data_IF_353535925315
#
_entry.id   IF_353535925315
#
_cell.length_a   1.000
_cell.length_b   1.000
_cell.length_c   1.000
_cell.angle_alpha   90.00
_cell.angle_beta   90.00
_cell.angle_gamma   90.00
#
_symmetry.space_group_name_H-M   'P 1'
#
loop_
_entity.id
_entity.type
_entity.pdbx_description
1 polymer ?
#
# COMPACT_ATOMS: atom_id res chain seq x y z
N UNK A 1 -3.15 3.88 -19.44
CA UNK A 1 -3.59 2.70 -19.72
C UNK A 1 -2.48 1.77 -20.48
N UNK A 2 -2.88 2.10 -21.79
CA UNK A 2 -1.66 1.49 -23.04
C UNK A 2 -0.15 1.30 -22.48
N UNK A 3 0.46 2.49 -21.56
CA UNK A 3 1.73 2.22 -21.00
C UNK A 3 1.82 1.16 -19.56
N UNK A 4 0.90 1.07 -19.50
CA UNK A 4 0.40 0.46 -17.99
C UNK A 4 0.26 -1.63 -18.77
N UNK A 5 -0.54 -1.55 -19.78
CA UNK A 5 -0.39 -3.39 -19.78
C UNK A 5 0.38 -3.71 -20.34
N UNK A 6 1.43 -2.54 -21.27
CA UNK A 6 3.01 -2.89 -21.67
C UNK A 6 3.65 -3.20 -20.52
N UNK A 7 3.69 -2.36 -19.76
CA UNK A 7 4.87 -2.43 -18.53
C UNK A 7 4.25 -3.28 -17.82
N UNK A 8 3.41 -4.35 -17.57
CA UNK A 8 2.73 -5.17 -16.67
C UNK A 8 3.20 -6.62 -17.54
N UNK A 9 2.66 -6.42 -18.43
CA UNK A 9 3.54 -7.28 -19.63
C UNK A 9 5.09 -7.84 -19.82
N UNK A 10 5.95 -6.73 -19.74
CA UNK A 10 7.04 -6.96 -19.74
C UNK A 10 7.62 -7.21 -18.12
N UNK A 11 7.09 -7.01 -16.99
CA UNK A 11 7.36 -7.05 -15.62
C UNK A 11 6.97 -9.02 -15.26
N UNK A 12 5.48 -9.19 -15.68
CA UNK A 12 5.10 -9.89 -14.59
C UNK A 12 4.90 -11.35 -15.87
N UNK A 13 5.45 -11.00 -17.71
CA UNK A 13 5.08 -11.94 -18.31
C UNK A 13 3.60 -11.49 -19.32
N UNK A 14 4.11 -12.34 -20.53
CA UNK A 14 2.74 -12.64 -22.03
C UNK A 14 1.91 -13.09 -21.60
N UNK A 15 1.74 -13.45 -20.51
CA UNK A 15 0.05 -13.89 -20.01
C UNK A 15 -1.16 -12.77 -19.73
N UNK A 16 -0.51 -11.57 -18.84
CA UNK A 16 -0.97 -10.29 -18.79
C UNK A 16 -1.96 -10.05 -19.81
N UNK A 17 -3.26 -9.96 -19.58
CA UNK A 17 -4.43 -9.46 -20.05
C UNK A 17 -5.07 -8.61 -19.55
N UNK A 18 -5.61 -7.49 -20.15
CA UNK A 18 -6.59 -6.77 -19.78
C UNK A 18 -8.01 -7.24 -19.75
N UNK A 19 -8.45 -7.09 -18.06
CA UNK A 19 -9.80 -7.85 -18.05
C UNK A 19 -11.01 -6.51 -17.45
N UNK A 20 -10.56 -5.08 -17.69
CA UNK A 20 -11.25 -3.64 -17.78
C UNK A 20 -10.24 -3.01 -17.31
N UNK A 21 -10.61 -1.81 -17.70
CA UNK A 21 -9.90 -0.15 -17.76
C UNK A 21 -10.78 0.57 -17.31
N UNK A 22 -10.85 1.47 -16.37
CA UNK A 22 -11.04 3.10 -16.24
C UNK A 22 -10.70 4.06 -16.06
N UNK A 23 -10.99 5.06 -16.86
CA UNK A 23 -9.73 6.19 -16.95
C UNK A 23 -10.98 7.33 -16.30
N UNK A 24 -10.38 8.03 -15.20
CA UNK A 24 -11.26 9.14 -14.68
C UNK A 24 -10.57 10.46 -14.23
N UNK A 25 -10.99 11.94 -14.68
CA UNK A 25 -9.96 12.89 -13.83
C UNK A 25 -9.12 12.54 -13.35
N UNK A 26 -9.36 12.23 -12.02
CA UNK A 26 -8.39 11.67 -10.95
C UNK A 26 -7.63 10.69 -10.53
N UNK A 27 -8.36 9.81 -11.29
CA UNK A 27 -7.49 8.08 -11.10
C UNK A 27 -7.75 7.51 -12.66
N UNK A 28 -6.99 6.30 -12.46
CA UNK A 28 -7.46 5.28 -13.40
C UNK A 28 -7.06 3.94 -12.69
N UNK A 29 -8.26 2.86 -12.59
CA UNK A 29 -7.93 1.66 -12.89
C UNK A 29 -7.61 0.60 -13.70
N UNK A 30 -7.00 -0.34 -13.18
CA UNK A 30 -6.89 -1.09 -14.15
C UNK A 30 -7.02 -2.73 -13.99
N UNK A 31 -7.61 -3.57 -14.87
CA UNK A 31 -7.70 -4.89 -14.16
C UNK A 31 -7.32 -6.11 -15.27
N UNK A 32 -6.23 -6.79 -14.77
CA UNK A 32 -5.65 -7.83 -15.27
C UNK A 32 -5.64 -9.39 -15.10
N UNK A 33 -5.82 -10.29 -15.84
CA UNK A 33 -5.70 -11.60 -15.27
C UNK A 33 -4.11 -12.19 -14.71
N UNK A 34 -3.99 -11.65 -13.65
CA UNK A 34 -2.75 -12.21 -12.76
C UNK A 34 -3.14 -13.61 -11.66
N UNK A 35 -2.35 -14.41 -11.62
CA UNK A 35 -2.79 -15.42 -10.24
C UNK A 35 -2.49 -15.20 -8.99
N UNK A 36 -1.25 -14.71 -8.68
CA UNK A 36 -0.54 -14.18 -7.61
C UNK A 36 -0.43 -12.87 -7.42
N UNK A 37 -0.26 -12.33 -5.74
CA UNK A 37 0.23 -10.49 -6.24
C UNK A 37 0.96 -10.39 -6.13
N UNK A 38 0.85 -9.15 -6.80
CA UNK A 38 2.05 -7.99 -7.67
C UNK A 38 3.06 -7.84 -6.33
N UNK A 39 3.98 -8.37 -6.65
CA UNK A 39 4.98 -7.61 -5.56
C UNK A 39 5.07 -6.25 -5.27
N UNK A 40 6.02 -5.17 -4.10
CA UNK A 40 6.52 -4.20 -3.77
C UNK A 40 7.13 -3.77 -5.27
N UNK A 41 8.33 -4.56 -5.27
CA UNK A 41 9.57 -4.54 -6.00
C UNK A 41 8.71 -4.41 -7.76
N UNK A 42 7.58 -5.45 -8.25
CA UNK A 42 7.51 -5.63 -9.40
C UNK A 42 6.64 -4.13 -10.05
N UNK A 43 5.57 -3.53 -8.37
CA UNK A 43 5.22 -2.62 -8.77
C UNK A 43 5.85 -1.53 -9.42
N UNK A 44 7.33 -1.40 -8.51
CA UNK A 44 8.06 -0.37 -8.77
C UNK A 44 8.91 -0.35 -9.93
N UNK A 45 8.74 -1.88 -10.44
CA UNK A 45 10.20 -2.02 -11.55
C UNK A 45 8.66 -1.37 -13.05
N UNK A 46 7.12 -1.58 -12.59
CA UNK A 46 6.28 -1.00 -13.51
C UNK A 46 6.23 0.68 -13.64
N UNK A 47 6.30 1.25 -12.48
CA UNK A 47 5.88 2.41 -12.29
C UNK A 47 7.59 3.62 -13.34
N UNK A 48 8.46 2.46 -13.26
CA UNK A 48 9.91 2.97 -13.71
C UNK A 48 10.11 2.72 -14.82
N UNK A 49 9.66 1.98 -15.51
CA UNK A 49 8.93 1.65 -17.05
C UNK A 49 8.12 2.53 -17.48
N UNK A 50 7.25 2.98 -16.80
CA UNK A 50 5.96 3.76 -17.34
C UNK A 50 6.76 5.43 -17.39
N UNK A 51 7.17 5.77 -16.31
CA UNK A 51 7.82 6.95 -15.99
C UNK A 51 9.27 7.41 -16.70
N UNK A 52 9.52 6.57 -17.39
CA UNK A 52 10.88 6.29 -18.27
C UNK A 52 10.21 6.56 -19.59
N UNK A 53 8.83 6.22 -19.86
CA UNK A 53 8.49 6.06 -21.28
C UNK A 53 7.62 7.55 -21.27
N UNK A 54 7.48 8.21 -20.40
CA UNK A 54 6.70 9.25 -20.07
C UNK A 54 7.94 10.43 -20.39
N UNK A 55 8.83 9.97 -19.72
CA UNK A 55 9.95 11.39 -20.11
C UNK A 55 10.91 11.01 -21.71
N UNK A 56 10.51 10.05 -22.42
CA UNK A 56 10.93 10.02 -23.69
C UNK A 56 10.14 10.53 -24.28
N UNK A 57 8.87 11.34 -24.61
CA UNK A 57 7.93 11.91 -24.90
C UNK A 57 7.71 11.27 -25.86
N UNK A 58 7.23 10.25 -26.10
CA UNK A 58 6.92 9.02 -27.21
C UNK A 58 5.67 9.72 -28.20
N UNK A 59 5.49 10.53 -29.36
CA UNK A 59 4.66 10.65 -29.66
C UNK A 59 3.45 9.94 -30.47
N UNK A 60 2.03 9.90 -30.14
CA UNK A 60 0.89 9.25 -30.42
C UNK A 60 0.96 8.63 -32.75
N UNK A 61 0.99 7.50 -32.52
CA UNK A 61 0.70 7.31 -34.01
C UNK A 61 -0.81 6.90 -34.13
N UNK A 62 -1.65 7.24 -34.86
CA UNK A 62 -3.25 7.07 -34.71
C UNK A 62 -3.36 6.69 -36.31
N UNK A 63 -3.57 5.05 -36.17
CA UNK A 63 -3.60 4.57 -37.57
C UNK A 63 -5.32 4.50 -37.69
N UNK A 64 -6.14 4.81 -38.30
CA UNK A 64 -7.73 4.58 -38.47
C UNK A 64 -7.45 4.28 -39.71
N UNK A 65 -8.70 3.35 -39.43
CA UNK A 65 -9.59 2.85 -40.40
C UNK A 65 -8.55 1.82 -41.56
N UNK A 66 -7.87 0.69 -40.67
CA UNK A 66 -6.67 -0.13 -40.98
C UNK A 66 -7.71 -1.45 -40.91
N UNK A 67 -7.84 -2.06 -42.14
CA UNK A 67 -8.34 -2.98 -42.40
C UNK A 67 -7.66 -4.55 -40.93
N UNK A 68 -8.20 -5.21 -40.37
CA UNK A 68 -8.25 -5.96 -38.99
C UNK A 68 -7.05 -6.94 -39.29
N UNK A 69 -6.81 -7.44 -40.37
CA UNK A 69 -5.75 -8.50 -40.81
C UNK A 69 -4.25 -7.67 -40.77
N UNK A 70 -4.17 -6.40 -41.33
CA UNK A 70 -3.17 -5.69 -40.92
C UNK A 70 -3.07 -4.95 -40.21
N UNK A 71 -3.64 -4.66 -39.00
CA UNK A 71 -3.63 -4.51 -37.12
C UNK A 71 -3.26 -5.53 -36.90
N UNK A 72 -3.23 -6.87 -37.09
CA UNK A 72 -2.80 -7.88 -36.48
C UNK A 72 -1.42 -8.24 -36.97
N UNK A 73 -1.52 -7.77 -38.14
CA UNK A 73 0.09 -7.28 -38.96
C UNK A 73 1.05 -6.70 -38.24
N UNK A 74 0.64 -5.73 -37.48
CA UNK A 74 1.47 -4.56 -36.81
C UNK A 74 1.47 -5.29 -35.42
N UNK A 75 1.18 -5.90 -34.66
CA UNK A 75 1.26 -7.00 -33.55
C UNK A 75 0.04 -6.00 -32.61
N UNK A 76 -0.72 -5.64 -33.39
CA UNK A 76 -1.73 -4.50 -32.23
C UNK A 76 -2.87 -5.83 -31.61
N UNK A 77 -3.14 -5.36 -30.07
CA UNK A 77 -3.63 -6.15 -29.58
C UNK A 77 -4.72 -5.74 -29.58
N UNK A 78 -6.05 -7.00 -28.87
CA UNK A 78 -6.63 -6.56 -29.08
C UNK A 78 -7.76 -6.69 -27.41
N UNK A 79 -8.81 -6.01 -27.14
CA UNK A 79 -8.98 -5.97 -26.04
C UNK A 79 -10.02 -7.80 -25.84
N UNK A 80 -9.81 -8.32 -24.60
CA UNK A 80 -10.47 -9.50 -24.48
C UNK A 80 -12.32 -9.18 -24.62
N UNK A 81 -12.59 -10.28 -25.27
CA UNK A 81 -14.19 -9.85 -25.10
C UNK A 81 -14.96 -8.88 -26.28
N UNK A 82 -14.31 -8.19 -26.77
CA UNK A 82 -14.68 -7.30 -27.96
C UNK A 82 -14.54 -7.72 -29.02
N UNK A 83 -15.80 -7.80 -29.82
CA UNK A 83 -16.01 -7.44 -31.54
C UNK A 83 -15.58 -6.75 -32.18
N UNK A 84 -14.58 -6.42 -33.23
CA UNK A 84 -13.88 -5.47 -33.91
C UNK A 84 -14.67 -5.97 -35.33
N UNK A 85 -15.41 -5.10 -36.17
CA UNK A 85 -15.32 -4.94 -37.41
C UNK A 85 -14.15 -5.17 -38.66
N UNK A 86 -14.43 -5.19 -40.04
CA UNK A 86 -13.60 -5.70 -41.16
C UNK A 86 -12.59 -4.18 -41.18
N UNK A 87 -12.33 -3.30 -40.00
CA UNK A 87 -11.59 -1.86 -39.99
C UNK A 87 -11.82 -1.50 -38.77
N UNK A 88 -10.57 -0.88 -38.45
CA UNK A 88 -10.07 -0.69 -36.76
C UNK A 88 -9.67 0.58 -36.71
N UNK A 89 -9.31 0.92 -35.21
CA UNK A 89 -8.48 2.09 -35.08
C UNK A 89 -7.18 1.66 -34.42
N UNK A 90 -6.02 1.62 -34.67
CA UNK A 90 -4.81 1.22 -33.96
C UNK A 90 -4.14 2.41 -33.82
N UNK A 91 -4.07 2.40 -32.17
CA UNK A 91 -2.87 3.48 -31.21
C UNK A 91 -1.96 3.04 -31.38
N UNK A 92 -0.48 3.80 -31.35
CA UNK A 92 0.22 3.35 -31.25
C UNK A 92 1.21 4.29 -30.77
N UNK A 93 2.21 3.84 -29.67
CA UNK A 93 3.10 4.02 -28.53
C UNK A 93 4.58 3.32 -28.44
N UNK A 94 5.24 3.98 -29.38
CA UNK A 94 6.50 2.91 -29.76
C UNK A 94 6.34 1.32 -29.54
N UNK A 95 6.08 0.33 -28.29
CA UNK A 95 6.09 -0.71 -28.78
C UNK A 95 4.91 -1.23 -28.64
N UNK A 96 3.83 -0.09 -27.70
CA UNK A 96 2.34 -0.28 -27.28
C UNK A 96 1.85 -0.10 -28.40
N UNK A 97 1.18 -1.41 -29.13
CA UNK A 97 0.10 -0.87 -30.57
C UNK A 97 -1.18 -1.82 -29.76
N UNK A 98 -2.04 -1.25 -30.02
CA UNK A 98 -4.03 -1.94 -29.39
C UNK A 98 -4.58 -1.20 -30.28
N UNK A 99 -5.74 -1.95 -30.08
CA UNK A 99 -7.31 -2.04 -31.33
C UNK A 99 -7.46 -0.53 -30.33
N UNK A 100 -7.68 0.25 -30.19
CA UNK A 100 -8.63 1.35 -29.45
C UNK A 100 -9.25 2.63 -30.24
N UNK A 101 -10.44 2.59 -29.57
CA UNK A 101 -11.91 4.12 -30.02
C UNK A 101 -11.69 5.22 -29.47
N UNK A 102 -10.73 5.27 -27.64
CA UNK A 102 -10.84 5.95 -26.91
C UNK A 102 -9.84 7.22 -26.89
N UNK A 103 -9.74 8.41 -26.47
CA UNK A 103 -9.57 9.72 -26.68
C UNK A 103 -7.94 9.37 -25.73
N UNK A 104 -6.85 9.62 -26.57
CA UNK A 104 -5.48 9.66 -26.22
C UNK A 104 -4.74 11.35 -25.88
N UNK A 105 -3.67 11.32 -25.60
CA UNK A 105 -2.82 12.30 -25.30
C UNK A 105 -1.54 12.68 -26.94
N UNK A 106 -1.41 13.46 -27.05
CA UNK A 106 -0.14 13.50 -28.56
C UNK A 106 0.99 12.98 -28.59
N UNK A 107 1.26 12.91 -26.86
CA UNK A 107 2.70 12.32 -26.76
C UNK A 107 2.57 12.29 -24.72
N UNK A 108 3.23 10.91 -24.66
CA UNK A 108 3.68 10.26 -23.73
C UNK A 108 3.53 11.43 -22.59
N UNK A 109 5.11 12.35 -23.02
CA UNK A 109 5.49 13.75 -22.07
C UNK A 109 3.93 14.40 -21.29
N UNK A 110 2.98 14.17 -22.02
CA UNK A 110 1.91 14.93 -21.35
C UNK A 110 0.91 14.23 -20.42
N UNK A 111 1.43 13.29 -20.00
CA UNK A 111 0.77 12.50 -18.95
C UNK A 111 1.42 12.75 -17.58
N UNK A 112 2.53 12.90 -17.42
CA UNK A 112 3.15 13.77 -16.17
C UNK A 112 3.56 12.65 -15.42
N UNK A 113 3.83 12.96 -14.23
CA UNK A 113 4.58 11.46 -13.20
C UNK A 113 3.23 10.66 -12.83
N UNK A 114 3.99 9.07 -12.90
CA UNK A 114 2.75 8.43 -13.04
C UNK A 114 2.74 7.42 -11.45
N UNK A 115 2.12 7.52 -10.80
CA UNK A 115 2.34 6.76 -9.07
C UNK A 115 1.21 5.59 -9.53
N UNK A 116 1.39 4.05 -8.94
CA UNK A 116 0.51 3.45 -8.51
C UNK A 116 0.13 3.59 -7.21
N UNK A 117 -1.83 3.78 -6.84
CA UNK A 117 -1.80 3.67 -5.62
C UNK A 117 -2.19 2.67 -4.67
N UNK A 118 -2.68 1.95 -5.65
CA UNK A 118 -2.87 0.41 -4.85
C UNK A 118 -2.69 -0.86 -5.66
N UNK A 119 -2.93 -1.99 -4.98
CA UNK A 119 -2.91 -3.10 -6.22
C UNK A 119 -3.59 -4.06 -5.05
N UNK A 120 -4.69 -4.53 -5.50
CA UNK A 120 -5.57 -5.36 -5.37
C UNK A 120 -6.51 -6.68 -5.63
N UNK A 121 -6.87 -8.03 -5.05
CA UNK A 121 -7.50 -8.87 -5.87
C UNK A 121 -8.82 -8.21 -6.21
N UNK A 122 -9.67 -8.62 -7.43
CA UNK A 122 -10.67 -8.55 -7.55
C UNK A 122 -11.85 -9.64 -7.30
N UNK A 123 -10.80 -10.72 -8.27
CA UNK A 123 -11.95 -12.09 -8.45
C UNK A 123 -10.58 -13.17 -8.86
N UNK A 124 -10.52 -14.36 -8.68
CA UNK A 124 -9.65 -15.64 -8.64
C UNK A 124 -8.81 -15.23 -10.19
N UNK A 125 -8.18 -14.89 -10.22
CA UNK A 125 -6.91 -14.57 -10.95
C UNK A 125 -7.18 -13.35 -11.85
N UNK A 126 -8.11 -12.87 -11.14
CA UNK A 126 -8.08 -11.23 -11.55
C UNK A 126 -7.82 -10.12 -10.26
N UNK A 127 -6.38 -9.56 -10.82
CA UNK A 127 -6.03 -8.59 -10.22
C UNK A 127 -6.30 -7.18 -10.14
N UNK A 128 -5.98 -5.96 -9.32
CA UNK A 128 -6.60 -4.60 -9.83
C UNK A 128 -5.35 -4.14 -9.41
N UNK A 129 -5.44 -3.20 -10.31
CA UNK A 129 -4.17 -1.87 -10.33
C UNK A 129 -4.63 -0.25 -10.32
N UNK A 130 -4.39 0.74 -9.09
CA UNK A 130 -5.35 2.11 -9.15
C UNK A 130 -3.58 2.41 -9.03
N UNK A 131 -4.07 3.54 -10.52
CA UNK A 131 -2.96 4.52 -10.14
C UNK A 131 -3.82 6.25 -10.67
N UNK A 132 -2.88 6.87 -10.72
CA UNK A 132 -2.93 8.41 -10.47
C UNK A 132 -2.01 8.89 -11.22
N UNK A 133 -2.33 10.04 -12.32
CA UNK A 133 -0.99 11.20 -13.01
C UNK A 133 -1.18 12.65 -12.59
N UNK A 134 -0.30 13.25 -13.13
CA UNK A 134 0.19 14.70 -13.64
C UNK A 134 -0.10 15.10 -11.90
N UNK A 135 -0.55 16.33 -11.41
CA UNK A 135 -1.00 17.28 -10.60
C UNK A 135 -1.77 15.69 -9.11
N UNK A 136 -2.54 14.79 -9.40
CA UNK A 136 -2.85 13.80 -8.31
C UNK A 136 -1.80 13.12 -7.93
N UNK A 137 -0.84 12.48 -8.91
CA UNK A 137 0.77 11.99 -8.32
C UNK A 137 1.78 12.10 -7.83
N UNK A 138 1.72 13.97 -7.71
CA UNK A 138 2.71 14.91 -7.33
C UNK A 138 2.37 15.80 -6.17
N UNK A 139 0.74 15.26 -5.98
CA UNK A 139 -0.28 15.50 -4.97
C UNK A 139 -0.12 14.18 -3.74
N UNK A 140 -0.03 13.56 -4.23
CA UNK A 140 0.68 12.16 -3.21
C UNK A 140 1.99 12.27 -2.93
N UNK A 141 2.96 12.35 -3.37
CA UNK A 141 4.10 12.46 -3.36
C UNK A 141 4.29 13.96 -2.39
N UNK A 142 3.24 15.09 -2.10
CA UNK A 142 3.43 15.93 -1.52
C UNK A 142 3.51 15.49 -0.02
N UNK A 143 2.12 14.62 0.01
CA UNK A 143 1.44 14.19 1.52
C UNK A 143 2.15 13.73 1.90
N UNK A 144 2.97 12.23 1.26
CA UNK A 144 3.92 11.30 1.71
C UNK A 144 4.98 12.09 2.28
N UNK A 145 5.31 13.11 1.92
CA UNK A 145 6.41 13.99 2.21
C UNK A 145 6.26 14.91 3.60
N UNK A 146 4.99 15.42 3.20
CA UNK A 146 4.56 16.07 4.71
C UNK A 146 4.46 15.04 5.98
N UNK A 147 3.86 13.86 6.07
CA UNK A 147 3.99 12.59 6.92
C UNK A 147 5.39 12.88 7.38
N UNK A 148 6.21 12.86 6.53
CA UNK A 148 7.58 12.12 7.12
C UNK A 148 8.23 13.59 7.74
N UNK A 149 8.28 14.39 7.02
CA UNK A 149 8.38 15.89 7.81
C UNK A 149 7.60 15.86 9.06
N UNK A 150 6.45 15.61 9.49
CA UNK A 150 5.44 15.78 10.73
C UNK A 150 6.56 14.55 11.44
N UNK A 151 6.96 13.05 11.16
CA UNK A 151 6.96 12.24 11.91
C UNK A 151 8.97 12.55 12.57
N UNK A 152 9.44 13.60 10.95
CA UNK A 152 11.27 14.33 11.88
C UNK A 152 10.84 15.01 13.15
N UNK A 153 10.02 15.97 12.78
CA UNK A 153 9.68 16.87 13.51
C UNK A 153 9.62 16.26 15.26
N UNK A 154 8.50 15.34 15.30
CA UNK A 154 8.16 14.52 16.63
C UNK A 154 9.38 13.82 17.38
N UNK A 155 10.50 13.29 16.20
CA UNK A 155 11.59 13.17 16.46
C UNK A 155 13.06 13.69 16.45
N UNK A 156 12.65 15.36 17.19
CA UNK A 156 13.55 15.79 16.80
C UNK A 156 14.65 16.21 15.72
N UNK A 157 14.02 16.09 14.60
CA UNK A 157 14.66 15.91 13.27
C UNK A 157 15.69 15.05 12.88
N UNK A 158 15.68 14.12 13.91
CA UNK A 158 16.55 13.09 13.36
C UNK A 158 16.44 12.57 11.87
N UNK A 159 18.45 12.31 11.75
CA UNK A 159 18.49 12.22 10.38
C UNK A 159 17.79 10.86 9.29
N UNK A 160 17.77 9.85 10.59
CA UNK A 160 17.10 7.93 9.72
C UNK A 160 16.07 8.17 10.86
N UNK A 161 14.60 8.72 10.71
CA UNK A 161 13.13 8.15 11.10
C UNK A 161 13.37 7.04 11.90
N UNK A 162 13.01 5.97 10.36
CA UNK A 162 13.47 4.70 10.85
C UNK A 162 14.09 3.95 11.78
N UNK A 163 15.38 4.17 12.35
CA UNK A 163 16.35 4.52 13.68
C UNK A 163 15.92 4.82 14.90
N UNK A 164 15.13 6.05 14.58
CA UNK A 164 14.64 6.98 16.09
C UNK A 164 13.51 6.30 16.15
N UNK A 165 12.20 6.02 15.31
CA UNK A 165 11.31 4.91 15.56
C UNK A 165 11.52 4.04 16.20
N UNK A 166 12.33 3.10 16.26
CA UNK A 166 12.51 1.66 16.15
C UNK A 166 13.27 1.37 18.20
N UNK A 167 14.35 2.89 18.03
CA UNK A 167 14.79 3.29 18.93
C UNK A 167 13.34 3.01 20.44
N UNK A 168 13.07 4.33 19.85
CA UNK A 168 12.14 4.38 20.89
C UNK A 168 10.57 3.59 21.31
N UNK A 169 10.19 2.92 20.49
CA UNK A 169 9.76 1.25 20.60
C UNK A 169 10.09 0.30 21.21
N UNK A 170 11.60 0.10 21.11
CA UNK A 170 12.66 -0.49 22.00
C UNK A 170 12.60 0.16 23.20
N UNK A 171 12.71 1.50 23.69
CA UNK A 171 12.53 1.65 25.26
C UNK A 171 11.41 1.73 26.15
N UNK A 172 10.33 2.01 24.47
CA UNK A 172 8.98 1.91 25.31
C UNK A 172 8.83 0.28 25.99
N UNK A 173 9.33 -0.22 24.96
CA UNK A 173 8.83 -1.92 25.94
C UNK A 173 9.98 -2.45 27.25
N UNK A 174 11.41 -1.78 26.91
CA UNK A 174 11.97 -1.72 28.35
C UNK A 174 11.14 -1.36 29.60
N UNK A 175 11.00 0.29 29.34
CA UNK A 175 10.09 0.99 30.37
C UNK A 175 8.43 0.15 30.54
N UNK A 176 7.67 -0.31 30.14
CA UNK A 176 6.73 -1.29 30.52
C UNK A 176 7.48 -2.59 31.21
N UNK A 177 8.28 -3.15 31.00
CA UNK A 177 8.93 -4.40 31.90
C UNK A 177 9.27 -3.84 33.24
N UNK A 178 10.36 -2.65 33.38
CA UNK A 178 10.89 -1.77 34.62
C UNK A 178 8.71 -1.60 35.39
N UNK A 179 7.82 -0.67 34.50
CA UNK A 179 6.49 -0.49 35.00
C UNK A 179 6.22 -1.88 36.23
N UNK A 180 6.16 -3.24 35.49
CA UNK A 180 5.45 -4.10 35.46
C UNK A 180 6.34 -4.69 36.70
N UNK A 181 7.77 -4.83 37.35
CA UNK A 181 8.71 -5.34 38.18
C UNK A 181 8.66 -4.14 39.08
N UNK A 182 8.41 -2.69 39.12
CA UNK A 182 7.50 -2.08 40.18
C UNK A 182 6.46 -2.21 40.66
N UNK A 183 5.75 -2.34 40.17
CA UNK A 183 4.43 -2.87 40.52
C UNK A 183 4.10 -4.11 41.42
N UNK A 184 4.73 -5.50 40.50
CA UNK A 184 5.34 -6.43 41.28
C UNK A 184 5.87 -6.08 42.69
N UNK A 185 7.02 -5.70 42.69
CA UNK A 185 7.33 -4.88 43.88
C UNK A 185 6.91 -4.62 45.23
N UNK A 186 5.99 -3.17 44.41
CA UNK A 186 4.46 -2.40 45.60
C UNK A 186 3.17 -4.18 45.80
N UNK A 187 3.45 -4.60 44.96
CA UNK A 187 2.14 -5.90 45.43
C UNK A 187 2.83 -6.65 46.86
N UNK A 188 3.51 -6.83 46.37
CA UNK A 188 4.73 -8.00 47.70
C UNK A 188 4.58 -7.04 48.87
N UNK A 189 5.04 -5.92 48.89
CA UNK A 189 5.15 -4.84 49.65
C UNK A 189 4.03 -4.48 50.39
N UNK A 190 2.97 -3.95 50.09
CA UNK A 190 1.53 -4.32 50.49
C UNK A 190 1.08 -5.38 50.93
N UNK A 191 1.17 -6.39 50.11
CA UNK A 191 0.82 -7.61 51.01
C UNK A 191 1.25 -7.83 52.62
N UNK A 192 2.53 -7.27 52.39
CA UNK A 192 3.35 -7.83 53.64
C UNK A 192 2.59 -6.93 55.08
N UNK A 193 2.08 -5.20 54.27
CA UNK A 193 1.67 -4.38 55.39
C UNK A 193 0.42 -4.55 55.45
N UNK A 194 -0.77 -5.40 54.89
CA UNK A 194 -1.92 -6.01 54.60
C UNK A 194 -1.88 -7.01 55.44
N UNK A 195 -1.25 -7.88 55.83
CA UNK A 195 -0.65 -8.95 56.67
C UNK A 195 -0.54 -8.56 58.03
N UNK A 196 0.14 -7.36 58.58
CA UNK A 196 0.16 -6.47 59.43
C UNK A 196 -1.34 -6.35 60.23
N UNK A 197 -2.16 -6.25 59.40
CA UNK A 197 -3.41 -5.64 60.15
C UNK A 197 -4.53 -6.99 60.02
N UNK A 198 -4.53 -8.07 59.24
CA UNK A 198 -5.44 -9.07 59.36
C UNK A 198 -5.81 -9.49 60.85
N UNK A 199 -7.45 -9.59 60.80
CA UNK A 199 -7.92 -9.94 62.00
C UNK A 199 -7.50 -11.73 62.13
N UNK A 200 -7.43 -11.91 62.96
CA UNK A 200 -6.48 -13.12 63.41
C UNK A 200 -8.54 -13.93 63.97
N UNK A 201 -8.92 -15.04 63.39
CA UNK A 201 -10.43 -15.74 63.94
C UNK A 201 -10.22 -16.94 63.57
N UNK A 202 -9.83 -17.77 64.76
CA UNK A 202 -9.21 -18.68 64.95
C UNK A 202 -7.76 -19.23 64.04
N UNK A 203 -7.78 -20.42 63.34
CA UNK A 203 -6.82 -20.62 62.63
C UNK A 203 -6.72 -19.84 60.79
N UNK A 204 -7.92 -18.94 60.94
CA UNK A 204 -7.63 -17.73 60.15
C UNK A 204 -7.24 -16.90 60.22
N UNK A 205 -6.61 -15.63 59.06
CA UNK A 205 -6.91 -14.61 59.08
C UNK A 205 -7.78 -14.47 57.66
N UNK A 206 -8.45 -12.79 58.31
CA UNK A 206 -9.21 -12.42 58.06
C UNK A 206 -8.86 -10.87 57.66
N UNK A 207 -8.74 -10.47 56.33
CA UNK A 207 -8.58 -9.10 55.52
C UNK A 207 -9.46 -8.79 54.98
N UNK A 208 -9.73 -7.52 55.16
CA UNK A 208 -11.01 -6.57 54.06
C UNK A 208 -10.09 -5.74 53.47
N UNK A 209 -9.93 -5.62 52.35
CA UNK A 209 -9.13 -4.32 51.80
C UNK A 209 -9.41 -3.77 50.73
N UNK A 210 -9.68 -2.11 50.47
CA UNK A 210 -10.60 -1.68 48.85
C UNK A 210 -8.97 -1.01 48.50
N UNK A 211 -8.48 -1.72 47.33
CA UNK A 211 -7.88 -1.12 46.26
C UNK A 211 -8.22 -0.01 45.99
N UNK A 212 -7.74 1.41 45.87
CA UNK A 212 -8.14 2.53 45.83
C UNK A 212 -7.41 3.39 44.52
N UNK A 213 -6.35 2.35 44.21
CA UNK A 213 -5.66 2.24 42.50
C UNK A 213 -6.40 2.11 42.08
N UNK A 214 -6.40 2.35 40.49
CA UNK A 214 -6.58 1.33 39.43
C UNK A 214 -5.36 0.57 39.02
N UNK A 215 -5.55 -0.92 39.44
CA UNK A 215 -4.40 -1.85 39.70
C UNK A 215 -5.43 -2.81 38.05
N UNK A 216 -4.46 -2.92 37.44
CA UNK A 216 -4.59 -4.16 36.53
C UNK A 216 -5.23 -5.97 37.21
N UNK A 217 -6.19 -5.90 36.86
CA UNK A 217 -7.03 -7.22 37.80
C UNK A 217 -5.99 -8.45 37.86
N UNK A 218 -4.67 -8.74 36.87
CA UNK A 218 -3.91 -9.63 37.34
C UNK A 218 -2.81 -9.24 38.65
N UNK A 219 -2.58 -7.76 38.95
CA UNK A 219 -2.05 -7.36 40.15
C UNK A 219 -2.83 -7.92 41.37
N UNK A 220 -4.14 -7.31 40.88
CA UNK A 220 -5.07 -7.76 42.23
C UNK A 220 -4.96 -9.41 43.07
N UNK A 221 -5.06 -10.17 41.84
CA UNK A 221 -4.98 -11.55 41.94
C UNK A 221 -3.64 -12.24 42.69
N UNK A 222 -2.16 -11.28 42.26
CA UNK A 222 -1.05 -11.50 43.18
C UNK A 222 -0.98 -10.90 44.41
N UNK A 223 -1.64 -9.49 44.60
CA UNK A 223 -2.03 -9.48 46.00
C UNK A 223 -2.93 -10.51 46.70
N UNK A 224 -3.94 -11.24 46.43
CA UNK A 224 -4.49 -12.04 47.07
C UNK A 224 -4.53 -13.33 47.13
N UNK A 225 -3.55 -13.78 46.94
CA UNK A 225 -2.51 -15.30 46.82
C UNK A 225 -1.41 -15.19 47.11
#
# INVERSE_FOLDING_TARGET
THLLDQALREVLGAHVEQKGSLVTPTYLRFDLSHYQKVTPEELRQVERIINRRIREDIPLQDHRDVPIEEAKKMGAIALFGEKYGDRVRVVQFDKSVEFCGGCHVRSTGRIGLFRIVSESSVAAGIRRIEAVTAEAAEEMCYRQNDVLNDLRTLFNNAKDISVAVHNAIEENDELKKEVEKFMQLRVKELGKELMKIAENRGDIKLLKYVVKDEWAPDLIKDLAF
#
